data_IF_061157970308
#
_entry.id   IF_061157970308
#
_cell.length_a   1.000
_cell.length_b   1.000
_cell.length_c   1.000
_cell.angle_alpha   90.00
_cell.angle_beta   90.00
_cell.angle_gamma   90.00
#
_symmetry.space_group_name_H-M   'P 1'
#
loop_
_entity.id
_entity.type
_entity.pdbx_description
1 polymer ?
#
# COMPACT_ATOMS: atom_id res chain seq x y z
N UNK A 1 7.47 36.13 -15.71
CA UNK A 1 7.93 35.35 -17.15
C UNK A 1 7.71 34.36 -16.89
N UNK A 2 6.58 32.94 -16.36
CA UNK A 2 6.33 31.75 -16.70
C UNK A 2 6.30 31.43 -18.06
N UNK A 3 7.53 31.23 -18.53
CA UNK A 3 7.65 30.63 -19.83
C UNK A 3 7.51 29.11 -19.65
N UNK A 4 5.93 28.62 -20.40
CA UNK A 4 5.49 27.71 -20.72
C UNK A 4 6.41 26.17 -21.33
N UNK A 5 7.56 26.16 -20.56
CA UNK A 5 8.31 25.68 -20.73
C UNK A 5 8.56 24.02 -19.59
N UNK A 6 8.17 24.58 -19.14
CA UNK A 6 7.97 23.46 -17.23
C UNK A 6 7.19 22.47 -18.42
N UNK A 7 6.00 22.67 -19.50
CA UNK A 7 5.31 21.99 -19.89
C UNK A 7 5.44 20.88 -20.93
N UNK A 8 7.01 21.29 -21.17
CA UNK A 8 7.45 19.80 -22.25
C UNK A 8 8.76 19.20 -21.96
N UNK A 9 9.10 19.25 -20.82
CA UNK A 9 10.11 18.39 -20.13
C UNK A 9 9.74 17.47 -19.22
N UNK A 10 10.11 16.12 -19.13
CA UNK A 10 9.37 15.39 -17.95
C UNK A 10 9.76 15.36 -16.62
N UNK A 11 10.88 16.11 -16.42
CA UNK A 11 11.51 16.15 -15.27
C UNK A 11 10.18 17.32 -14.32
N UNK A 12 9.77 18.23 -14.76
CA UNK A 12 9.11 19.66 -15.02
C UNK A 12 7.76 19.13 -14.20
N UNK A 13 7.60 18.45 -15.31
CA UNK A 13 5.97 17.57 -15.17
C UNK A 13 6.08 16.71 -14.03
N UNK A 14 7.16 16.25 -14.22
CA UNK A 14 7.11 15.20 -12.99
C UNK A 14 7.31 15.96 -11.41
N UNK A 15 7.89 16.37 -11.21
CA UNK A 15 8.53 17.18 -10.13
C UNK A 15 6.77 17.98 -9.90
N UNK A 16 6.26 19.02 -10.58
CA UNK A 16 4.80 19.47 -10.35
C UNK A 16 3.91 18.54 -10.24
N UNK A 17 3.50 17.32 -10.77
CA UNK A 17 2.42 15.89 -11.15
C UNK A 17 3.29 15.38 -9.39
N UNK A 18 4.55 15.14 -8.95
CA UNK A 18 4.87 14.73 -7.50
C UNK A 18 4.35 15.34 -6.45
N UNK A 19 4.77 17.16 -6.36
CA UNK A 19 3.96 18.40 -5.81
C UNK A 19 2.72 18.03 -4.81
N UNK A 20 2.08 18.20 -6.22
CA UNK A 20 0.25 18.08 -6.16
C UNK A 20 -0.16 16.56 -5.69
N UNK A 21 1.02 15.67 -6.03
CA UNK A 21 0.31 14.32 -5.53
C UNK A 21 0.17 14.19 -3.79
N UNK A 22 1.48 14.52 -3.34
CA UNK A 22 2.19 14.67 -2.20
C UNK A 22 1.18 15.65 -1.37
N UNK A 23 0.71 17.27 -1.50
CA UNK A 23 0.25 18.11 -1.25
C UNK A 23 -1.83 17.52 -1.32
N UNK A 24 -1.63 16.14 -1.59
CA UNK A 24 -3.25 15.74 -1.78
C UNK A 24 -4.52 16.81 -2.59
N UNK A 25 -3.72 17.13 -3.93
CA UNK A 25 -4.20 18.19 -4.75
C UNK A 25 -4.50 17.35 -5.93
N UNK A 26 -4.75 16.27 -5.89
CA UNK A 26 -4.85 15.09 -7.10
C UNK A 26 -5.62 15.26 -8.38
N UNK A 27 -6.37 16.64 -8.54
CA UNK A 27 -7.22 17.06 -9.65
C UNK A 27 -6.33 17.72 -10.08
N UNK A 28 -5.05 18.32 -9.48
CA UNK A 28 -3.71 19.16 -10.32
C UNK A 28 -2.97 17.88 -10.68
N UNK A 29 -2.51 16.77 -9.76
CA UNK A 29 -1.41 16.14 -9.92
C UNK A 29 -1.66 14.82 -11.42
N UNK A 30 -3.06 14.35 -11.61
CA UNK A 30 -3.52 13.26 -12.21
C UNK A 30 -2.96 13.81 -13.28
N UNK A 31 -3.57 15.44 -14.06
CA UNK A 31 -3.24 15.45 -15.88
C UNK A 31 -1.63 15.41 -16.34
N UNK A 32 -0.22 15.95 -15.17
CA UNK A 32 0.42 15.82 -14.89
C UNK A 32 1.37 14.53 -14.61
N UNK A 33 0.80 14.05 -13.80
CA UNK A 33 1.43 12.49 -14.24
C UNK A 33 0.61 12.28 -15.32
N UNK A 34 -0.61 11.59 -15.89
CA UNK A 34 -0.56 11.17 -16.98
C UNK A 34 0.16 12.17 -18.13
N UNK A 35 0.62 12.80 -18.14
CA UNK A 35 1.62 13.35 -19.30
C UNK A 35 2.95 12.97 -18.79
N UNK A 36 3.25 12.71 -18.09
CA UNK A 36 4.83 12.39 -17.30
C UNK A 36 4.94 10.91 -17.83
N UNK A 37 3.59 10.25 -17.97
CA UNK A 37 3.57 8.55 -18.15
C UNK A 37 3.54 8.82 -19.73
N UNK A 38 3.31 9.28 -20.24
CA UNK A 38 3.54 9.32 -22.13
C UNK A 38 5.09 10.12 -22.75
N UNK A 39 5.41 10.43 -21.72
CA UNK A 39 7.20 11.06 -21.75
C UNK A 39 7.72 10.07 -21.50
N UNK A 40 7.73 9.68 -20.52
CA UNK A 40 8.64 8.46 -20.02
C UNK A 40 7.73 7.61 -19.79
N UNK A 41 7.67 6.44 -20.64
CA UNK A 41 6.49 4.65 -19.88
C UNK A 41 7.27 4.39 -19.05
N UNK A 42 8.77 4.15 -19.02
CA UNK A 42 9.71 3.52 -18.81
C UNK A 42 10.00 4.41 -16.91
N UNK A 43 9.48 5.33 -16.96
CA UNK A 43 9.85 5.66 -15.31
C UNK A 43 8.60 4.98 -14.61
N UNK A 44 9.28 4.55 -13.20
CA UNK A 44 8.00 3.75 -11.96
C UNK A 44 7.57 5.39 -11.63
N UNK A 45 8.19 6.38 -11.82
CA UNK A 45 7.58 7.41 -10.72
C UNK A 45 6.36 7.76 -11.26
N UNK A 46 5.65 7.88 -12.44
CA UNK A 46 4.39 8.68 -12.72
C UNK A 46 2.93 7.37 -12.20
N UNK A 47 3.59 6.50 -12.36
CA UNK A 47 2.91 5.38 -11.61
C UNK A 47 2.83 5.20 -10.34
N UNK A 48 3.70 5.27 -9.48
CA UNK A 48 4.13 5.57 -7.81
C UNK A 48 3.19 7.20 -7.40
N UNK A 49 3.15 8.19 -8.09
CA UNK A 49 2.27 8.97 -7.60
C UNK A 49 0.74 9.44 -8.29
N UNK A 50 0.66 8.85 -9.26
CA UNK A 50 -0.71 8.77 -9.94
C UNK A 50 -1.69 7.62 -8.45
N UNK A 51 -0.93 6.46 -8.20
CA UNK A 51 -1.50 5.32 -7.36
C UNK A 51 -2.08 6.47 -5.81
N UNK A 52 -0.89 7.27 -5.85
CA UNK A 52 -0.99 8.03 -4.35
C UNK A 52 -1.96 8.77 -4.50
N UNK A 53 -2.38 9.97 -5.55
CA UNK A 53 -2.92 10.78 -5.75
C UNK A 53 -4.66 10.12 -5.91
N UNK A 54 -4.84 9.09 -6.58
CA UNK A 54 -6.20 8.47 -6.54
C UNK A 54 -6.74 8.22 -5.48
N UNK A 55 -5.60 7.65 -3.95
CA UNK A 55 -6.23 7.44 -3.12
C UNK A 55 -6.45 8.72 -2.41
N UNK A 56 -5.88 9.43 -2.55
CA UNK A 56 -5.55 10.54 -0.97
C UNK A 56 -6.96 11.32 -1.49
N UNK A 57 -7.28 11.60 -2.81
CA UNK A 57 -8.28 12.39 -3.24
C UNK A 57 -9.49 12.09 -3.67
N UNK A 58 -9.64 10.91 -3.56
CA UNK A 58 -10.90 9.89 -4.57
C UNK A 58 -10.95 8.61 -3.91
N UNK A 59 -10.06 8.12 -3.23
CA UNK A 59 -10.63 6.53 -2.48
C UNK A 59 -10.86 5.96 -3.53
N UNK A 60 -10.05 6.30 -5.12
CA UNK A 60 -10.19 5.28 -6.05
C UNK A 60 -9.05 4.11 -6.05
N UNK A 61 -9.54 3.22 -5.02
CA UNK A 61 -8.53 2.17 -4.59
C UNK A 61 -8.76 1.32 -5.87
N UNK A 62 -9.17 0.82 -6.64
CA UNK A 62 -9.37 -0.09 -7.76
C UNK A 62 -8.65 0.53 -8.78
N UNK A 63 -8.64 1.62 -8.98
CA UNK A 63 -7.67 2.45 -10.30
C UNK A 63 -5.90 2.50 -9.60
N UNK A 64 -6.40 2.72 -8.38
CA UNK A 64 -4.51 2.76 -7.99
C UNK A 64 -4.10 1.44 -8.00
N UNK A 65 -4.92 0.42 -7.95
CA UNK A 65 -4.20 -1.05 -7.86
C UNK A 65 -3.65 -1.24 -9.00
N UNK A 66 -4.39 -1.01 -10.23
CA UNK A 66 -3.42 -1.13 -11.62
C UNK A 66 -2.18 -0.15 -11.54
N UNK A 67 -2.08 1.54 -11.60
CA UNK A 67 -1.16 1.90 -11.19
C UNK A 67 0.19 1.76 -10.11
N UNK A 68 -0.01 1.12 -9.17
CA UNK A 68 0.87 0.74 -7.92
C UNK A 68 1.47 -0.90 -9.01
N UNK A 69 0.65 -1.64 -9.52
CA UNK A 69 1.31 -2.88 -10.35
C UNK A 69 1.82 -2.63 -10.93
N UNK A 70 1.90 -1.61 -11.94
CA UNK A 70 2.56 -1.05 -12.68
C UNK A 70 4.01 -0.48 -12.44
N UNK A 71 3.90 0.16 -11.10
CA UNK A 71 4.88 0.55 -10.38
C UNK A 71 5.97 -0.70 -9.74
N UNK A 72 5.41 -1.60 -9.26
CA UNK A 72 6.01 -2.67 -8.32
C UNK A 72 6.57 -3.65 -9.33
N UNK A 73 6.28 -3.62 -11.13
CA UNK A 73 6.66 -4.38 -12.05
C UNK A 73 8.16 -3.83 -12.48
N UNK A 74 7.57 -2.04 -12.09
CA UNK A 74 9.19 -1.29 -12.24
C UNK A 74 10.32 -0.82 -11.73
N UNK A 75 9.59 -1.24 -10.71
CA UNK A 75 10.69 -1.27 -9.47
C UNK A 75 10.23 -2.14 -8.30
N UNK A 76 10.64 -3.68 -8.82
CA UNK A 76 10.28 -4.55 -7.90
C UNK A 76 11.32 -4.94 -6.17
N UNK A 77 12.22 -4.13 -5.73
CA UNK A 77 12.96 -3.79 -5.30
C UNK A 77 12.56 -2.91 -4.17
N UNK A 78 11.57 -1.70 -4.50
CA UNK A 78 11.00 -0.80 -3.56
C UNK A 78 9.86 -1.29 -2.29
N UNK A 79 10.44 -1.84 -1.80
CA UNK A 79 9.69 -1.57 0.07
C UNK A 79 8.22 -1.26 -0.64
N UNK A 80 8.17 0.04 -0.42
CA UNK A 80 7.15 1.13 -0.31
C UNK A 80 6.07 0.40 -1.35
N UNK A 81 6.45 0.36 -2.81
CA UNK A 81 5.74 -0.49 -4.27
C UNK A 81 4.58 -1.48 -3.25
N UNK A 82 5.62 -2.64 -2.61
CA UNK A 82 5.09 -3.99 -1.86
C UNK A 82 3.94 -3.29 -0.33
N UNK A 83 4.96 -2.39 -0.42
CA UNK A 83 3.60 -2.34 1.32
C UNK A 83 2.28 -1.22 0.72
N UNK A 84 2.46 -0.80 -0.52
CA UNK A 84 1.23 0.03 -0.84
C UNK A 84 0.15 -0.89 -1.69
N UNK A 85 0.66 -1.13 -2.47
CA UNK A 85 -0.05 -2.37 -3.31
C UNK A 85 -0.86 -3.31 -2.54
N UNK A 86 -0.33 -3.81 -1.18
CA UNK A 86 -0.97 -5.03 0.19
C UNK A 86 -1.84 -3.68 0.40
N UNK A 87 -1.40 -2.89 0.82
CA UNK A 87 -2.75 -1.81 1.18
C UNK A 87 -3.68 -1.78 0.21
N UNK A 88 -3.43 -1.29 -1.06
CA UNK A 88 -4.53 -1.42 -1.97
C UNK A 88 -5.50 -2.54 -1.91
N UNK A 89 -4.81 -3.64 -2.32
CA UNK A 89 -5.21 -5.18 -1.98
C UNK A 89 -6.24 -5.33 -1.02
N UNK A 90 -5.85 -5.48 0.59
CA UNK A 90 -6.34 -5.02 1.44
C UNK A 90 -7.57 -4.56 1.56
N UNK A 91 -7.71 -3.24 1.19
CA UNK A 91 -8.95 -1.99 0.87
C UNK A 91 -9.89 -2.57 -0.43
N UNK A 92 -9.32 -3.40 -0.89
CA UNK A 92 -10.33 -3.60 -2.42
C UNK A 92 -10.68 -5.06 -2.16
N UNK A 93 -10.52 -5.99 -1.06
CA UNK A 93 -11.01 -6.72 -0.67
C UNK A 93 -10.09 -8.17 -0.95
N UNK A 94 -9.19 -8.44 -1.71
CA UNK A 94 -8.30 -8.77 -2.23
C UNK A 94 -7.23 -9.26 -1.68
N UNK A 95 -7.88 -10.18 -0.48
CA UNK A 95 -6.95 -10.46 1.03
C UNK A 95 -6.03 -11.20 0.69
N UNK A 96 -5.89 -12.51 -0.22
CA UNK A 96 -4.72 -13.21 -0.65
C UNK A 96 -3.80 -12.59 -1.47
N UNK A 97 -4.20 -11.81 -2.11
CA UNK A 97 -3.16 -10.90 -2.96
C UNK A 97 -2.41 -9.54 -1.70
N UNK A 98 -3.03 -9.03 -1.32
CA UNK A 98 -2.24 -8.78 0.10
C UNK A 98 -1.62 -8.60 1.11
N UNK A 99 -1.41 -10.63 1.33
CA UNK A 99 -0.87 -11.48 1.87
C UNK A 99 0.42 -11.34 1.27
N UNK A 100 0.63 -11.72 -0.06
CA UNK A 100 1.79 -11.81 -1.15
C UNK A 100 2.26 -10.82 -1.05
N UNK A 101 2.00 -9.62 -1.49
CA UNK A 101 2.71 -8.64 -1.78
C UNK A 101 3.02 -7.97 -0.50
N UNK A 102 2.21 -7.64 0.75
CA UNK A 102 2.84 -7.86 1.71
C UNK A 102 3.79 -8.32 2.17
N UNK A 103 3.91 -10.04 2.58
CA UNK A 103 4.83 -11.19 2.91
C UNK A 103 6.25 -10.45 2.48
N UNK A 104 6.25 -9.95 0.91
CA UNK A 104 7.70 -9.36 0.46
C UNK A 104 8.39 -7.95 0.64
N UNK A 105 7.30 -7.62 1.25
CA UNK A 105 7.21 -5.95 1.63
C UNK A 105 8.07 -6.30 3.24
N UNK A 106 7.80 -7.06 4.01
CA UNK A 106 8.51 -7.29 5.37
C UNK A 106 9.39 -8.55 5.28
N UNK A 107 10.04 -9.28 4.18
CA UNK A 107 10.79 -10.05 3.64
C UNK A 107 12.21 -9.17 3.24
N UNK A 108 11.71 -8.22 2.61
CA UNK A 108 12.92 -7.45 2.42
C UNK A 108 13.32 -6.59 3.00
N UNK A 109 12.50 -5.79 4.04
CA UNK A 109 12.53 -5.52 5.02
C UNK A 109 11.92 -5.83 6.35
N UNK A 110 12.65 -6.69 7.48
CA UNK A 110 11.90 -7.12 9.04
C UNK A 110 11.56 -6.34 9.57
N UNK A 111 11.82 -4.59 9.85
CA UNK A 111 11.45 -3.84 10.61
C UNK A 111 10.66 -2.85 9.72
N UNK A 112 9.41 -3.62 9.20
CA UNK A 112 8.73 -2.89 8.46
C UNK A 112 7.69 -3.19 9.51
N UNK A 113 7.11 -2.70 10.75
CA UNK A 113 5.99 -2.53 11.03
C UNK A 113 5.26 -1.85 10.58
N UNK A 114 4.56 -0.88 9.14
CA UNK A 114 3.34 -1.00 8.92
C UNK A 114 3.16 -2.47 7.73
N UNK A 115 4.02 -3.02 7.37
CA UNK A 115 3.58 -4.47 6.65
C UNK A 115 3.34 -4.98 7.05
N UNK A 116 3.95 -5.67 8.99
CA UNK A 116 3.31 -6.29 9.39
C UNK A 116 1.58 -5.95 9.96
N UNK A 117 1.90 -5.10 10.19
CA UNK A 117 0.48 -4.86 10.69
C UNK A 117 -0.21 -4.97 10.17
N UNK A 118 -0.07 -4.53 8.84
CA UNK A 118 -1.34 -5.07 7.52
C UNK A 118 -1.37 -6.29 7.15
N UNK A 119 -0.08 -6.94 7.59
CA UNK A 119 -0.01 -8.24 6.99
C UNK A 119 -1.25 -9.20 8.42
N UNK A 120 -1.26 -8.64 9.13
CA UNK A 120 -1.98 -9.14 10.58
C UNK A 120 -3.19 -8.99 10.37
N UNK A 121 -3.66 -7.90 10.03
CA UNK A 121 -5.04 -7.34 9.33
C UNK A 121 -5.76 -8.24 8.50
N UNK A 122 -4.92 -8.53 7.21
CA UNK A 122 -5.09 -9.47 6.00
C UNK A 122 -5.79 -10.53 6.73
N UNK A 123 -4.72 -11.51 7.22
CA UNK A 123 -5.07 -12.52 7.64
C UNK A 123 -6.07 -12.71 8.77
N UNK A 124 -6.32 -11.61 9.42
CA UNK A 124 -7.81 -11.62 9.86
C UNK A 124 -9.13 -11.43 9.87
N UNK A 125 -8.73 -10.47 8.29
CA UNK A 125 -10.09 -10.54 7.63
C UNK A 125 -10.35 -11.70 6.37
N UNK A 126 -9.20 -12.72 5.95
CA UNK A 126 -9.07 -13.90 5.45
C UNK A 126 -9.75 -15.08 6.70
N UNK A 127 -9.52 -15.24 7.54
CA UNK A 127 -9.88 -16.18 8.83
C UNK A 127 -11.91 -15.49 9.07
N UNK A 128 -11.78 -14.52 8.63
CA UNK A 128 -13.14 -13.96 8.86
C UNK A 128 -14.33 -14.21 7.57
N UNK A 129 -14.06 -14.41 6.54
CA UNK A 129 -14.58 -14.99 5.46
C UNK A 129 -14.73 -16.20 5.51
N UNK A 130 -14.14 -17.27 6.10
CA UNK A 130 -13.86 -18.16 6.45
C UNK A 130 -15.48 -18.93 7.26
N UNK A 131 -16.24 -20.21 6.68
CA UNK A 131 -16.75 -20.76 7.66
C UNK A 131 -16.39 -21.46 9.12
N UNK A 132 -17.19 -21.15 10.22
CA UNK A 132 -16.38 -21.35 11.91
C UNK A 132 -15.42 -22.73 12.00
N UNK A 133 -16.25 -23.99 10.97
CA UNK A 133 -15.55 -25.20 11.46
C UNK A 133 -14.18 -25.48 10.37
N UNK A 134 -13.97 -24.72 9.45
CA UNK A 134 -12.66 -23.97 8.72
C UNK A 134 -11.75 -24.36 9.46
N UNK A 135 -10.94 -25.47 8.89
CA UNK A 135 -9.37 -26.10 9.87
C UNK A 135 -8.38 -24.65 9.72
N UNK A 136 -8.54 -24.22 8.64
CA UNK A 136 -7.77 -22.78 7.76
C UNK A 136 -7.77 -21.70 8.99
N UNK A 137 -8.77 -21.48 9.87
CA UNK A 137 -8.85 -20.86 10.78
C UNK A 137 -8.06 -20.25 11.81
N UNK A 138 -7.65 -21.61 12.31
CA UNK A 138 -6.33 -21.53 13.73
C UNK A 138 -5.25 -21.13 13.18
N UNK A 139 -4.78 -21.59 11.57
CA UNK A 139 -3.76 -21.32 11.38
C UNK A 139 -3.22 -19.45 10.63
N UNK A 140 -4.77 -19.19 10.18
CA UNK A 140 -4.80 -17.80 9.98
C UNK A 140 -4.80 -16.86 11.59
N UNK A 141 -5.34 -17.49 12.42
CA UNK A 141 -5.27 -16.94 13.41
C UNK A 141 -3.72 -16.78 14.03
N UNK A 142 -2.76 -17.57 14.01
CA UNK A 142 -1.42 -17.71 14.42
C UNK A 142 -0.73 -16.99 13.62
N UNK A 143 -0.77 -17.05 12.33
CA UNK A 143 -0.40 -16.20 11.73
C UNK A 143 -0.93 -14.31 11.58
N UNK A 144 -1.84 -13.63 11.78
CA UNK A 144 -2.18 -12.92 12.28
C UNK A 144 -1.41 -12.93 13.77
N UNK A 145 -1.38 -13.35 14.38
CA UNK A 145 -0.47 -13.20 16.02
C UNK A 145 0.47 -13.08 16.18
N UNK A 146 1.29 -14.14 14.98
CA UNK A 146 2.69 -13.55 14.36
C UNK A 146 3.40 -12.31 14.27
N UNK A 147 2.34 -12.09 13.53
CA UNK A 147 2.40 -10.70 12.56
C UNK A 147 2.23 -9.64 13.30
N UNK A 148 1.21 -9.39 14.29
CA UNK A 148 0.80 -8.74 15.12
C UNK A 148 2.30 -8.12 15.97
N UNK A 149 2.95 -9.50 16.42
CA UNK A 149 4.06 -9.70 17.56
C UNK A 149 5.55 -9.36 16.65
N UNK A 150 5.72 -9.60 15.31
CA UNK A 150 6.47 -8.43 14.87
C UNK A 150 6.39 -7.36 14.44
N UNK A 151 5.21 -6.63 14.34
CA UNK A 151 4.55 -5.47 14.06
C UNK A 151 5.32 -4.56 16.01
N UNK A 152 4.68 -5.75 16.88
CA UNK A 152 5.46 -5.25 17.94
C UNK A 152 6.73 -4.76 18.19
N UNK A 153 7.44 -5.55 17.93
CA UNK A 153 8.89 -5.47 17.64
C UNK A 153 9.98 -4.91 16.76
N UNK A 154 9.28 -4.39 15.89
CA UNK A 154 9.66 -3.92 14.83
C UNK A 154 9.80 -1.75 15.62
N UNK A 155 10.63 -1.66 15.55
CA UNK A 155 11.19 -0.23 15.66
C UNK A 155 9.97 0.71 14.76
N UNK A 156 10.29 0.32 13.29
CA UNK A 156 9.52 1.60 12.40
C UNK A 156 7.66 1.32 12.80
N UNK A 157 7.15 0.60 13.75
CA UNK A 157 5.74 0.32 14.10
C UNK A 157 5.67 1.32 15.15
N UNK A 158 4.48 2.44 15.30
CA UNK A 158 3.93 3.54 16.12
C UNK A 158 3.82 2.73 17.31
N UNK A 159 3.98 2.64 18.48
CA UNK A 159 3.33 1.63 19.65
C UNK A 159 1.66 2.28 19.23
N UNK A 160 0.83 3.66 19.02
CA UNK A 160 -0.12 3.70 18.75
C UNK A 160 -0.82 3.00 17.59
N UNK A 161 -0.41 2.22 16.98
CA UNK A 161 -0.34 1.71 15.74
C UNK A 161 -0.86 0.10 15.86
N UNK A 162 -0.05 -0.21 16.59
CA UNK A 162 0.06 -1.73 17.83
C UNK A 162 -0.84 -2.00 18.32
N UNK A 163 -1.26 -0.95 19.44
CA UNK A 163 -2.33 -1.08 19.90
C UNK A 163 -3.70 -0.50 19.88
N UNK A 164 -4.17 -0.02 18.27
CA UNK A 164 -4.98 0.06 17.81
C UNK A 164 -5.22 -1.19 16.72
N UNK A 165 -4.39 -2.16 16.56
CA UNK A 165 -4.54 -3.38 15.84
C UNK A 165 -4.15 -4.57 16.95
N UNK A 166 -3.89 -4.43 18.35
CA UNK A 166 -4.61 -5.25 18.92
C UNK A 166 -6.07 -5.13 19.33
N UNK A 167 -6.55 -4.28 19.73
CA UNK A 167 -8.07 -3.68 20.37
C UNK A 167 -8.91 -4.19 19.05
N UNK A 168 -8.66 -4.19 17.83
CA UNK A 168 -8.82 -4.37 16.88
C UNK A 168 -8.93 -6.16 16.76
N UNK A 169 -8.04 -6.79 16.85
CA UNK A 169 -8.25 -7.98 16.68
C UNK A 169 -8.65 -8.70 17.75
N UNK A 170 -8.55 -8.65 18.68
CA UNK A 170 -9.66 -8.65 20.53
C UNK A 170 -11.05 -8.62 19.71
N UNK A 171 -11.59 -7.92 19.53
CA UNK A 171 -12.74 -7.72 19.17
C UNK A 171 -12.79 -8.55 17.94
N UNK A 172 -12.07 -9.50 16.97
CA UNK A 172 -12.35 -10.40 15.86
C UNK A 172 -12.15 -11.73 16.41
N UNK A 173 -11.56 -11.68 17.43
CA UNK A 173 -11.92 -13.02 18.32
C UNK A 173 -10.26 -13.70 18.00
N UNK A 174 -9.50 -13.13 17.47
CA UNK A 174 -7.98 -13.22 17.04
C UNK A 174 -6.54 -13.01 17.92
N UNK A 175 -7.05 -12.29 18.69
CA UNK A 175 -6.24 -12.32 19.59
C UNK A 175 -6.76 -12.49 21.12
N UNK A 176 -5.97 -13.26 21.62
CA UNK A 176 -6.36 -13.38 23.25
C UNK A 176 -5.62 -12.84 24.27
#
# INVERSE_FOLDING_TARGET
PDDGSADKNFSDVMELGRLYAVTAMGGKAIPLLAKAKKLEPQSPLPYKYMAIAQVDTSYRYREAVGEMDEYVRRAPDDVFGHNFIGYLYYQTGRYDDAVGALKRAVEMRTDNGYGWCLLARAYARMRRGLAPADPSRKTLERQAHNALENARAAASCSAGRVRRLEAWLRVQGTAR
#
